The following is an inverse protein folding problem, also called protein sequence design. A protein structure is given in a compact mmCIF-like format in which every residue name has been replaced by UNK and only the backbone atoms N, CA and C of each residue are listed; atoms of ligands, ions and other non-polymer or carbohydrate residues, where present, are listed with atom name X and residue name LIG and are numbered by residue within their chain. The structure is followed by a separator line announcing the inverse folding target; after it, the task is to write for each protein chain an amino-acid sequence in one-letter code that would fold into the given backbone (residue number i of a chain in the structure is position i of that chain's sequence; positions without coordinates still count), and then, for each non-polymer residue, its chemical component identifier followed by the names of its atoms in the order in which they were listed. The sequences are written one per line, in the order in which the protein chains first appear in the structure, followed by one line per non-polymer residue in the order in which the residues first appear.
data_IF_614571351369
#
_entry.id   IF_614571351369
#
_cell.length_a   1.000
_cell.length_b   1.000
_cell.length_c   1.000
_cell.angle_alpha   90.00
_cell.angle_beta   90.00
_cell.angle_gamma   90.00
#
_symmetry.space_group_name_H-M   'P 1'
#
loop_
_entity.id
_entity.type
_entity.pdbx_description
1 polymer ?
#
# COMPACT_ATOMS: atom_id res chain seq x y z
N UNK A 1 29.10 10.61 -15.62
CA UNK A 1 28.43 10.26 -14.37
C UNK A 1 27.15 10.61 -14.75
N UNK A 2 26.12 9.92 -14.67
CA UNK A 2 25.14 9.73 -14.63
C UNK A 2 24.33 10.17 -13.32
N UNK A 3 23.55 11.62 -13.14
CA UNK A 3 22.39 11.92 -11.84
C UNK A 3 21.12 11.11 -12.09
N UNK A 4 20.91 10.27 -10.66
CA UNK A 4 19.94 9.90 -10.44
C UNK A 4 18.25 10.46 -10.50
N UNK A 5 17.46 10.17 -11.12
CA UNK A 5 15.95 10.80 -11.18
C UNK A 5 15.17 10.30 -9.72
N UNK A 6 14.30 11.30 -9.66
CA UNK A 6 12.93 11.15 -8.84
C UNK A 6 12.63 9.15 -8.77
N UNK A 7 12.50 8.79 -9.47
CA UNK A 7 12.22 7.17 -10.01
C UNK A 7 12.87 6.18 -9.07
N UNK A 8 14.46 6.36 -9.69
CA UNK A 8 15.38 5.70 -8.72
C UNK A 8 15.46 5.62 -7.18
N UNK A 9 14.33 6.39 -6.35
CA UNK A 9 14.46 6.77 -5.80
C UNK A 9 13.02 5.74 -5.07
N UNK A 10 11.93 5.81 -5.75
CA UNK A 10 10.88 4.72 -5.55
C UNK A 10 11.53 3.27 -5.35
N UNK A 11 11.24 2.75 -3.94
CA UNK A 11 11.87 1.36 -3.44
C UNK A 11 13.12 1.84 -2.80
N UNK A 12 13.54 0.44 -2.26
CA UNK A 12 15.05 0.84 -1.00
C UNK A 12 14.25 1.46 0.43
N UNK A 13 13.27 1.51 0.08
CA UNK A 13 12.76 2.09 1.66
C UNK A 13 13.60 1.28 3.16
N UNK A 14 13.73 2.02 4.03
CA UNK A 14 14.25 1.64 5.35
C UNK A 14 13.47 0.45 5.90
N UNK A 15 14.02 -0.79 6.59
CA UNK A 15 14.31 -1.54 7.74
C UNK A 15 14.33 -1.38 9.06
N UNK A 16 13.41 -0.98 9.99
CA UNK A 16 14.23 -0.66 11.09
C UNK A 16 13.19 -1.62 12.10
N UNK A 17 14.02 -1.89 13.25
CA UNK A 17 13.56 -2.76 14.07
C UNK A 17 13.58 -1.89 15.13
N UNK A 18 11.79 -2.56 15.56
CA UNK A 18 11.05 -1.84 17.18
C UNK A 18 12.38 -1.63 18.51
N UNK A 19 12.27 -1.17 19.00
CA UNK A 19 12.93 -1.16 20.41
C UNK A 19 12.12 -1.04 21.81
N UNK A 20 11.22 -0.27 21.79
CA UNK A 20 10.69 -0.13 23.13
C UNK A 20 9.45 -1.37 22.96
N UNK A 21 8.35 -0.81 21.68
CA UNK A 21 7.17 -2.06 21.45
C UNK A 21 8.19 -3.45 21.21
N UNK A 22 8.33 -4.26 22.39
CA UNK A 22 8.92 -5.24 22.19
C UNK A 22 7.82 -6.74 22.64
N UNK A 23 8.01 -7.57 21.65
CA UNK A 23 7.08 -8.98 21.72
C UNK A 23 7.19 -9.76 22.93
N UNK A 24 8.93 -9.85 23.71
CA UNK A 24 9.33 -10.82 24.39
C UNK A 24 9.95 -11.86 23.59
N UNK A 25 10.39 -13.21 23.92
CA UNK A 25 10.39 -14.46 23.36
C UNK A 25 11.63 -14.40 22.49
N UNK A 26 12.63 -13.53 22.18
CA UNK A 26 13.65 -13.61 21.29
C UNK A 26 13.32 -13.08 19.91
N UNK A 27 11.76 -12.56 20.08
CA UNK A 27 11.41 -11.98 18.66
C UNK A 27 12.13 -10.59 18.28
N UNK A 28 12.88 -10.99 17.29
CA UNK A 28 12.54 -9.49 16.35
C UNK A 28 11.17 -8.89 15.57
N UNK A 29 10.85 -7.75 15.84
CA UNK A 29 9.58 -7.02 15.14
C UNK A 29 10.51 -6.34 14.25
N UNK A 30 10.60 -6.34 12.98
CA UNK A 30 10.74 -4.93 12.06
C UNK A 30 9.53 -4.47 11.60
N UNK A 31 9.96 -3.11 10.55
CA UNK A 31 9.22 -1.99 10.62
C UNK A 31 9.38 -1.72 8.68
N UNK A 32 8.90 -2.29 7.72
CA UNK A 32 9.73 -2.11 6.44
C UNK A 32 8.78 -0.48 6.46
N UNK A 33 9.36 0.65 6.55
CA UNK A 33 9.12 1.87 6.67
C UNK A 33 8.84 2.48 4.83
N UNK A 34 7.95 2.04 4.07
CA UNK A 34 7.32 2.49 2.28
C UNK A 34 6.74 3.83 3.01
N UNK A 35 6.61 4.97 4.13
CA UNK A 35 5.59 5.76 3.67
C UNK A 35 7.15 7.04 3.58
N UNK A 36 8.23 5.98 3.45
CA UNK A 36 9.71 6.95 2.67
C UNK A 36 9.99 6.63 1.16
N UNK A 37 8.86 6.19 0.53
CA UNK A 37 8.92 6.60 -0.90
C UNK A 37 8.60 7.86 -1.01
N UNK A 38 8.98 8.42 -2.24
CA UNK A 38 8.94 9.87 -3.16
C UNK A 38 7.18 10.31 -2.70
N UNK A 39 5.97 9.70 -2.85
CA UNK A 39 4.75 10.08 -2.48
C UNK A 39 4.48 9.85 -1.33
N UNK A 40 4.99 8.99 -0.63
CA UNK A 40 4.64 8.45 0.96
C UNK A 40 4.43 7.41 1.38
N UNK A 41 4.00 6.88 0.27
CA UNK A 41 3.66 5.44 0.40
C UNK A 41 3.57 4.22 -0.04
N UNK A 42 3.62 3.04 0.36
CA UNK A 42 3.84 1.60 -0.56
C UNK A 42 3.44 1.62 -2.14
N UNK A 43 2.34 2.43 -2.03
CA UNK A 43 1.99 2.63 -3.94
C UNK A 43 2.30 3.29 -4.37
N UNK A 44 3.38 4.04 -4.31
CA UNK A 44 4.72 4.29 -5.28
C UNK A 44 4.94 3.54 -6.52
N UNK A 45 5.13 2.43 -5.65
CA UNK A 45 5.98 0.83 -6.41
C UNK A 45 5.25 0.84 -7.51
N UNK A 46 3.96 0.07 -7.31
CA UNK A 46 2.97 -0.36 -7.71
C UNK A 46 2.72 1.13 -8.80
N UNK A 47 1.89 1.77 -8.68
CA UNK A 47 1.81 2.96 -9.42
C UNK A 47 3.13 3.25 -10.80
N UNK A 48 4.57 3.43 -10.36
CA UNK A 48 5.47 3.96 -10.78
C UNK A 48 5.22 2.26 -12.12
N UNK A 49 5.59 1.38 -11.64
CA UNK A 49 5.66 -0.16 -11.99
C UNK A 49 4.03 -0.29 -13.48
N UNK A 50 3.34 -0.03 -12.92
CA UNK A 50 1.78 -0.19 -14.11
C UNK A 50 2.53 1.23 -15.38
N UNK A 51 2.69 2.06 -14.93
CA UNK A 51 2.75 3.24 -15.47
C UNK A 51 4.29 2.88 -16.85
N UNK A 52 5.37 2.54 -16.24
CA UNK A 52 6.41 1.82 -16.91
C UNK A 52 6.19 0.93 -17.84
N UNK A 53 5.70 -0.14 -17.35
CA UNK A 53 5.39 -1.17 -18.37
C UNK A 53 4.47 -1.10 -19.05
N UNK A 54 3.51 -0.70 -19.00
CA UNK A 54 2.37 -0.09 -20.11
C UNK A 54 3.00 0.78 -20.85
N UNK A 55 3.73 1.94 -20.74
CA UNK A 55 4.75 2.23 -21.79
C UNK A 55 5.53 1.11 -22.48
N UNK A 56 6.16 0.61 -21.76
CA UNK A 56 7.20 -0.58 -22.36
C UNK A 56 6.56 -0.93 -23.53
N UNK A 57 5.49 -1.67 -23.52
CA UNK A 57 4.48 -2.39 -24.47
C UNK A 57 3.75 -1.63 -25.18
N UNK A 58 4.23 -0.20 -25.42
CA UNK A 58 3.14 0.75 -26.00
C UNK A 58 2.07 0.90 -25.82
N UNK A 59 1.50 0.56 -24.86
CA UNK A 59 -0.05 0.38 -24.63
C UNK A 59 -0.71 2.14 -23.86
N UNK A 60 0.41 2.70 -23.66
CA UNK A 60 0.26 4.23 -23.14
C UNK A 60 1.88 4.52 -23.98
N UNK A 61 1.78 6.27 -23.98
CA UNK A 61 3.15 7.44 -23.96
C UNK A 61 3.06 8.54 -23.61
N UNK A 62 3.97 9.17 -23.20
CA UNK A 62 3.99 10.50 -22.91
C UNK A 62 2.73 11.34 -23.31
N UNK A 63 2.24 12.07 -22.85
CA UNK A 63 1.23 13.16 -23.19
C UNK A 63 -0.34 12.72 -23.61
N UNK A 64 -0.20 10.72 -23.25
CA UNK A 64 -1.48 10.32 -23.01
C UNK A 64 -2.21 10.95 -21.50
N UNK A 65 -3.98 10.52 -21.35
CA UNK A 65 -4.38 10.97 -20.13
C UNK A 65 -4.88 9.32 -19.83
N UNK A 66 -4.23 9.35 -17.83
CA UNK A 66 -4.65 8.08 -17.80
C UNK A 66 -5.91 8.73 -16.39
N UNK A 67 -6.73 7.60 -16.48
CA UNK A 67 -7.46 7.75 -15.62
C UNK A 67 -7.96 6.87 -14.29
N UNK A 68 -8.15 6.77 -13.12
CA UNK A 68 -8.03 5.66 -11.78
C UNK A 68 -9.36 6.45 -10.85
N UNK A 69 -10.07 5.23 -10.94
CA UNK A 69 -10.77 5.65 -9.51
C UNK A 69 -10.15 4.76 -8.09
N UNK A 70 -10.02 6.57 -7.33
CA UNK A 70 -9.21 5.99 -6.30
C UNK A 70 -9.45 7.04 -5.01
N UNK A 71 -9.12 7.30 -4.23
CA UNK A 71 -9.33 7.75 -2.95
C UNK A 71 -8.00 8.05 -2.21
N UNK A 72 -7.13 7.34 -2.38
CA UNK A 72 -6.11 6.85 -1.41
C UNK A 72 -4.77 6.97 -1.88
N UNK A 73 -3.87 6.82 -1.16
CA UNK A 73 -2.71 6.69 -1.79
C UNK A 73 -1.77 6.25 -2.97
N UNK A 74 -3.14 5.52 -3.71
CA UNK A 74 -3.02 4.89 -4.99
C UNK A 74 -2.68 6.21 -6.48
N UNK A 75 -3.79 6.88 -5.56
CA UNK A 75 -4.07 8.03 -6.28
C UNK A 75 -2.64 9.13 -6.41
N UNK A 76 -2.65 9.34 -5.21
CA UNK A 76 -1.50 10.27 -5.01
C UNK A 76 0.14 10.14 -5.65
N UNK A 77 -0.03 8.11 -5.50
CA UNK A 77 1.54 7.64 -6.58
C UNK A 77 0.90 7.95 -7.77
N UNK A 78 -0.06 7.43 -8.64
CA UNK A 78 -0.16 7.80 -9.71
C UNK A 78 -0.27 9.19 -10.56
N UNK A 79 -0.93 10.15 -10.03
CA UNK A 79 -0.61 11.79 -9.87
C UNK A 79 0.94 12.05 -9.85
N UNK A 80 2.14 11.48 -9.01
CA UNK A 80 3.53 11.61 -8.98
C UNK A 80 3.85 11.46 -10.09
N UNK A 81 3.73 9.53 -10.18
CA UNK A 81 4.12 9.21 -11.74
C UNK A 81 3.46 9.41 -12.74
N UNK A 82 2.71 10.18 -12.96
CA UNK A 82 1.83 11.10 -14.35
C UNK A 82 2.68 12.13 -14.34
N UNK A 83 2.92 12.87 -13.52
CA UNK A 83 3.83 13.93 -13.26
C UNK A 83 5.16 13.83 -13.69
N UNK A 84 5.71 12.99 -13.03
CA UNK A 84 7.26 12.45 -13.55
C UNK A 84 7.72 11.88 -15.35
N UNK A 85 6.55 11.58 -15.73
CA UNK A 85 6.55 10.76 -17.42
C UNK A 85 6.08 11.69 -18.24
N UNK A 86 5.25 12.35 -17.69
CA UNK A 86 4.88 13.38 -18.64
C UNK A 86 2.93 12.97 -18.86
N UNK A 87 2.51 12.34 -18.30
CA UNK A 87 0.54 12.21 -18.58
C UNK A 87 -0.13 13.30 -17.88
N UNK A 88 -0.95 12.93 -18.65
CA UNK A 88 -2.42 14.00 -17.45
C UNK A 88 -2.63 12.89 -16.99
N UNK A 89 -3.29 13.55 -15.65
CA UNK A 89 -3.76 12.03 -14.67
C UNK A 89 -5.07 13.07 -14.33
N UNK A 90 -6.07 12.09 -14.45
CA UNK A 90 -7.84 12.49 -14.06
C UNK A 90 -7.81 11.05 -12.66
N UNK A 91 -8.31 11.94 -11.57
CA UNK A 91 -8.56 11.05 -10.32
C UNK A 91 -10.28 11.26 -10.00
N UNK A 92 -10.64 9.84 -10.02
CA UNK A 92 -11.68 10.10 -9.44
C UNK A 92 -12.51 9.78 -8.52
N UNK A 93 -13.17 10.48 -7.83
CA UNK A 93 -13.22 9.96 -5.89
C UNK A 93 -14.37 10.36 -5.35
N UNK A 94 -14.80 9.99 -3.98
CA UNK A 94 -16.28 10.55 -3.54
C UNK A 94 -15.42 11.83 -3.06
N UNK A 95 -16.22 13.33 -2.58
CA UNK A 95 -15.66 14.20 -2.40
C UNK A 95 -15.66 14.35 -0.54
N UNK A 96 -16.30 12.94 -0.11
CA UNK A 96 -16.06 13.35 1.37
C UNK A 96 -14.19 12.60 2.27
N UNK A 97 -13.25 12.62 0.66
CA UNK A 97 -12.05 12.33 1.29
C UNK A 97 -11.55 13.56 1.81
N UNK A 98 -10.09 13.11 2.89
CA UNK A 98 -9.66 14.29 3.54
C UNK A 98 -8.88 15.18 2.73
N UNK A 99 -8.82 16.48 3.24
CA UNK A 99 -8.04 17.48 2.39
C UNK A 99 -6.85 17.11 2.45
N UNK A 100 -6.19 17.17 2.87
CA UNK A 100 -4.18 16.20 2.72
C UNK A 100 -4.35 15.86 1.02
N UNK A 101 -5.63 14.63 1.38
CA UNK A 101 -5.05 14.06 0.18
C UNK A 101 -5.54 14.37 -1.74
N UNK A 102 -6.75 15.52 -1.09
CA UNK A 102 -7.14 15.95 -2.50
C UNK A 102 -6.14 16.92 -3.03
N UNK A 103 -5.71 17.64 -2.10
CA UNK A 103 -4.56 18.51 -2.24
C UNK A 103 -3.49 18.07 -3.14
N UNK A 104 -2.69 17.17 -1.97
CA UNK A 104 -1.69 16.45 -2.74
C UNK A 104 -1.74 15.89 -4.19
N UNK A 105 -2.92 15.27 -4.47
CA UNK A 105 -3.30 15.05 -5.80
C UNK A 105 -2.91 16.35 -7.00
N UNK A 106 -3.53 17.26 -6.70
CA UNK A 106 -3.69 18.77 -7.46
C UNK A 106 -1.97 19.05 -6.98
N UNK A 107 -1.30 18.81 -6.45
CA UNK A 107 -0.15 19.32 -6.39
C UNK A 107 0.67 19.01 -7.19
N UNK A 108 0.39 17.41 -7.62
CA UNK A 108 1.14 17.00 -8.56
C UNK A 108 0.45 17.18 -9.71
N UNK A 109 -0.83 17.83 -9.92
CA UNK A 109 -1.25 18.20 -11.29
C UNK A 109 -2.20 17.28 -11.68
N UNK A 110 -3.04 15.81 -11.08
CA UNK A 110 -4.05 15.45 -11.29
C UNK A 110 -5.25 16.37 -11.45
N UNK A 111 -5.53 16.52 -12.34
CA UNK A 111 -7.30 16.60 -12.37
C UNK A 111 -8.04 15.64 -11.51
N UNK A 112 -9.11 16.41 -10.33
CA UNK A 112 -9.83 15.38 -9.86
C UNK A 112 -11.24 15.93 -10.00
N UNK A 113 -12.52 15.04 -10.14
CA UNK A 113 -13.48 14.47 -10.41
C UNK A 113 -14.30 13.90 -9.45
N UNK A 114 -14.71 14.96 -8.64
CA UNK A 114 -15.63 14.18 -7.57
C UNK A 114 -17.07 14.06 -7.79
N UNK A 115 -17.14 12.77 -6.95
CA UNK A 115 -18.42 12.39 -7.00
C UNK A 115 -19.38 12.41 -5.51
N UNK A 116 -20.75 12.56 -5.68
CA UNK A 116 -21.12 12.78 -4.20
C UNK A 116 -20.86 11.96 -3.48
N UNK A 117 -20.68 12.11 -1.99
CA UNK A 117 -20.26 10.66 -0.54
C UNK A 117 -21.07 10.00 -0.83
N UNK A 118 -22.58 10.15 -1.20
CA UNK A 118 -23.80 8.73 -1.06
C UNK A 118 -23.20 7.99 -2.07
N UNK A 119 -22.46 7.98 -3.16
CA UNK A 119 -22.32 7.26 -4.27
C UNK A 119 -21.17 6.76 -4.59
N UNK A 120 -20.16 6.61 -3.00
CA UNK A 120 -18.95 5.82 -2.60
C UNK A 120 -18.13 6.00 -3.62
N UNK A 121 -17.11 5.08 -3.47
CA UNK A 121 -16.48 4.51 -4.47
C UNK A 121 -17.50 3.44 -6.07
N UNK A 122 -18.12 3.43 -5.72
CA UNK A 122 -19.17 2.70 -6.67
C UNK A 122 -19.07 3.55 -7.73
N UNK A 123 -19.68 4.39 -7.39
CA UNK A 123 -19.86 5.59 -8.51
C UNK A 123 -18.75 6.18 -9.09
N UNK A 124 -17.85 6.18 -8.19
CA UNK A 124 -16.68 6.92 -8.88
C UNK A 124 -16.08 5.95 -9.81
N UNK A 125 -15.83 4.73 -9.41
CA UNK A 125 -15.85 3.46 -10.86
C UNK A 125 -16.52 3.55 -12.25
N UNK A 126 -17.63 3.61 -11.89
CA UNK A 126 -19.10 3.98 -13.02
C UNK A 126 -18.49 4.94 -13.81
N UNK A 127 -17.90 6.00 -13.31
CA UNK A 127 -17.56 7.44 -13.79
C UNK A 127 -16.33 7.23 -14.53
N UNK A 128 -15.57 6.88 -13.83
CA UNK A 128 -13.89 6.18 -14.62
C UNK A 128 -13.78 5.62 -15.61
N UNK A 129 -14.99 4.24 -15.98
CA UNK A 129 -15.50 3.50 -17.07
C UNK A 129 -15.77 4.01 -17.70
N UNK A 130 -17.06 5.01 -17.60
CA UNK A 130 -17.71 5.67 -18.64
C UNK A 130 -16.42 6.53 -19.33
N UNK A 131 -16.15 7.27 -18.54
CA UNK A 131 -14.88 8.36 -19.44
C UNK A 131 -13.60 7.63 -19.89
N UNK A 132 -13.58 6.33 -20.02
CA UNK A 132 -12.33 5.57 -20.48
C UNK A 132 -13.41 4.95 -21.67
N UNK A 133 -14.59 4.70 -21.80
CA UNK A 133 -15.32 4.55 -22.87
C UNK A 133 -16.05 5.31 -24.10
N UNK A 134 -16.01 6.33 -23.25
CA UNK A 134 -16.03 8.10 -24.31
C UNK A 134 -14.52 8.54 -24.66
N UNK A 135 -13.49 7.60 -24.71
CA UNK A 135 -12.32 7.59 -25.50
C UNK A 135 -11.48 9.20 -24.46
N UNK A 136 -11.81 9.20 -23.28
CA UNK A 136 -11.22 10.40 -22.33
C UNK A 136 -9.87 10.12 -21.99
N UNK A 137 -9.49 8.75 -21.74
CA UNK A 137 -8.33 8.34 -21.49
C UNK A 137 -8.48 6.58 -20.88
N UNK A 138 -6.85 6.24 -20.46
CA UNK A 138 -7.06 4.83 -20.51
C UNK A 138 -6.70 4.35 -18.78
N UNK A 139 -7.57 3.63 -17.93
CA UNK A 139 -7.32 2.98 -16.74
C UNK A 139 -6.47 2.14 -16.75
N UNK A 140 -5.43 1.86 -15.59
CA UNK A 140 -4.21 0.83 -15.67
C UNK A 140 -5.19 -0.07 -14.66
N UNK A 141 -5.85 -0.07 -13.80
CA UNK A 141 -6.27 -0.95 -12.92
C UNK A 141 -5.79 -1.80 -12.01
N UNK A 142 -5.42 -0.61 -10.02
CA UNK A 142 -4.41 -1.57 -9.53
C UNK A 142 -5.37 -3.02 -8.90
N UNK A 143 -6.66 -2.88 -9.44
CA UNK A 143 -7.04 -4.45 -8.70
C UNK A 143 -6.87 -5.88 -9.69
N UNK A 144 -6.60 -5.66 -10.95
CA UNK A 144 -6.43 -6.68 -11.93
C UNK A 144 -5.04 -6.60 -12.54
N UNK A 145 -4.41 -5.07 -12.72
CA UNK A 145 -2.82 -5.00 -13.12
C UNK A 145 -1.71 -6.26 -12.81
N UNK A 146 -1.57 -7.01 -13.71
CA UNK A 146 -0.02 -7.83 -13.00
C UNK A 146 0.80 -7.49 -12.62
N UNK A 147 1.04 -6.02 -12.88
CA UNK A 147 2.33 -5.06 -13.05
C UNK A 147 2.41 -4.76 -11.72
N UNK A 148 1.32 -4.11 -10.75
CA UNK A 148 1.04 -4.31 -9.64
C UNK A 148 1.83 -5.15 -8.60
N UNK A 149 1.25 -6.36 -8.30
CA UNK A 149 2.22 -7.42 -7.53
C UNK A 149 4.07 -7.46 -8.38
N UNK A 150 3.69 -7.47 -9.48
CA UNK A 150 5.19 -7.44 -10.23
C UNK A 150 6.24 -6.27 -9.39
N UNK A 151 5.62 -5.14 -8.86
CA UNK A 151 6.47 -4.41 -8.23
C UNK A 151 7.30 -4.66 -6.69
N UNK A 152 6.47 -5.98 -6.36
CA UNK A 152 6.81 -6.28 -5.31
C UNK A 152 7.54 -7.17 -5.26
N UNK A 153 7.27 -8.05 -5.99
CA UNK A 153 8.44 -8.94 -6.35
C UNK A 153 9.52 -8.36 -6.86
N UNK A 154 9.50 -7.80 -7.41
CA UNK A 154 11.15 -7.27 -7.83
C UNK A 154 11.35 -6.55 -7.26
N UNK A 155 10.74 -6.08 -6.08
CA UNK A 155 11.14 -4.10 -5.45
C UNK A 155 10.94 -5.03 -3.75
N UNK A 156 10.18 -5.05 -2.76
CA UNK A 156 9.69 -5.36 -1.58
C UNK A 156 10.61 -6.30 -1.30
N UNK A 157 10.19 -7.66 -2.27
CA UNK A 157 10.64 -8.90 -1.56
C UNK A 157 12.05 -9.22 -1.74
N UNK A 158 12.49 -9.10 -2.22
CA UNK A 158 14.33 -9.15 -2.95
C UNK A 158 14.78 -8.00 -1.58
N UNK A 159 14.74 -6.57 -1.35
CA UNK A 159 14.98 -5.64 -0.20
C UNK A 159 14.63 -6.49 1.19
N UNK A 160 13.61 -7.19 1.34
CA UNK A 160 13.19 -7.93 2.50
C UNK A 160 14.23 -9.31 2.73
N UNK A 161 14.29 -9.82 1.63
CA UNK A 161 15.62 -10.69 2.09
C UNK A 161 17.03 -9.86 2.53
N UNK A 162 17.39 -9.26 1.58
CA UNK A 162 18.47 -8.68 1.75
C UNK A 162 18.87 -8.18 3.14
N UNK A 163 17.49 -7.28 3.29
CA UNK A 163 18.18 -6.73 4.70
C UNK A 163 17.55 -7.15 6.28
N UNK A 164 17.00 -8.42 5.93
CA UNK A 164 17.40 -9.47 6.79
C UNK A 164 18.21 -10.68 6.95
N UNK A 165 18.91 -10.92 6.22
CA UNK A 165 20.18 -11.45 5.65
C UNK A 165 19.21 -12.78 5.46
N UNK A 166 18.17 -13.15 4.83
CA UNK A 166 17.75 -14.20 4.73
C UNK A 166 16.89 -15.06 6.05
N UNK A 167 16.78 -14.15 6.58
CA UNK A 167 16.56 -14.58 8.51
C UNK A 167 14.97 -14.40 8.67
N UNK A 168 14.56 -13.79 7.73
CA UNK A 168 12.85 -13.48 7.63
C UNK A 168 12.13 -14.69 8.15
N UNK A 169 11.37 -15.11 8.97
CA UNK A 169 10.27 -16.12 9.54
C UNK A 169 8.79 -15.64 9.02
N UNK A 170 8.27 -14.66 9.01
CA UNK A 170 7.11 -13.94 9.02
C UNK A 170 6.91 -12.53 8.31
N UNK A 171 6.22 -12.64 7.82
CA UNK A 171 6.27 -11.38 6.83
C UNK A 171 4.33 -10.84 6.83
N UNK A 172 3.72 -9.69 7.39
CA UNK A 172 2.78 -9.23 7.69
C UNK A 172 2.41 -8.03 6.91
N UNK A 173 1.18 -8.08 6.40
CA UNK A 173 0.63 -7.12 5.08
C UNK A 173 -0.42 -6.61 5.41
N UNK A 174 -1.07 -5.70 5.41
CA UNK A 174 -2.32 -5.15 5.31
C UNK A 174 -3.32 -5.55 3.68
N UNK A 175 -4.07 -5.96 3.79
CA UNK A 175 -4.76 -6.13 2.54
C UNK A 175 -5.04 -5.28 1.78
N UNK A 176 -5.57 -4.46 0.91
CA UNK A 176 -6.08 -3.58 0.12
C UNK A 176 -5.90 -4.15 -1.11
N UNK A 177 -5.31 -4.01 -2.51
CA UNK A 177 -5.56 -4.13 -3.77
C UNK A 177 -4.55 -5.73 -3.87
N UNK A 178 -4.23 -6.70 -2.12
CA UNK A 178 -3.24 -7.56 -2.22
C UNK A 178 -2.37 -7.36 -3.34
N UNK A 179 -1.55 -6.51 -4.28
CA UNK A 179 -0.50 -6.55 -4.65
C UNK A 179 1.05 -7.11 -3.34
N UNK A 180 0.86 -6.05 -2.38
CA UNK A 180 2.29 -6.10 -1.78
C UNK A 180 2.55 -7.62 -1.17
N UNK A 181 0.68 -8.59 -0.88
CA UNK A 181 1.13 -9.53 -0.24
C UNK A 181 1.23 -10.41 -1.12
N UNK A 182 0.98 -10.08 -2.65
CA UNK A 182 1.31 -10.78 -3.58
C UNK A 182 2.79 -10.85 -4.17
N UNK A 183 2.94 -9.72 -4.54
CA UNK A 183 4.61 -10.17 -4.56
C UNK A 183 5.68 -10.18 -4.04
N UNK A 184 5.38 -9.59 -3.03
CA UNK A 184 6.97 -10.09 -1.50
C UNK A 184 6.34 -11.46 -1.22
N UNK A 185 5.17 -12.21 -1.32
CA UNK A 185 5.12 -13.99 -0.88
C UNK A 185 5.40 -14.72 -2.19
N UNK A 186 5.46 -14.22 -3.23
CA UNK A 186 5.39 -14.99 -4.07
C UNK A 186 7.18 -15.29 -4.21
N UNK A 187 8.06 -14.18 -4.25
CA UNK A 187 9.78 -13.86 -4.04
C UNK A 187 10.21 -14.13 -2.85
N UNK A 188 9.40 -14.50 -0.90
CA UNK A 188 9.77 -14.80 -0.19
C UNK A 188 9.77 -16.74 -0.31
N UNK A 189 8.70 -17.01 -0.49
CA UNK A 189 8.15 -18.32 -0.96
C UNK A 189 9.44 -19.17 -1.87
N UNK A 190 9.30 -18.27 -2.93
CA UNK A 190 10.46 -19.27 -3.65
C UNK A 190 12.29 -19.14 -3.28
N UNK A 191 12.21 -18.48 -2.42
CA UNK A 191 13.73 -18.53 -1.64
C UNK A 191 13.51 -19.22 -0.45
N UNK A 192 12.59 -19.35 0.59
CA UNK A 192 12.30 -19.99 1.53
C UNK A 192 10.66 -20.65 1.88
N UNK A 193 10.31 -22.05 1.58
CA UNK A 193 8.91 -22.11 1.82
C UNK A 193 8.46 -22.24 3.36
N UNK A 194 9.03 -22.20 4.09
CA UNK A 194 8.66 -22.10 5.69
C UNK A 194 7.99 -20.66 6.10
N UNK A 195 8.42 -19.49 5.33
CA UNK A 195 8.34 -18.46 5.58
C UNK A 195 6.37 -18.02 5.53
N UNK A 196 6.32 -17.99 7.08
CA UNK A 196 4.70 -17.53 7.10
C UNK A 196 4.40 -16.21 6.92
N UNK A 197 3.26 -16.36 5.92
CA UNK A 197 2.92 -15.25 4.80
C UNK A 197 1.67 -14.88 6.18
N UNK A 198 1.15 -13.51 6.21
CA UNK A 198 0.38 -13.62 7.19
C UNK A 198 -0.49 -12.21 6.68
N UNK A 199 -1.68 -11.65 5.79
CA UNK A 199 -2.67 -11.42 5.75
C UNK A 199 -3.38 -10.69 7.24
N UNK A 200 -3.23 -9.46 6.98
CA UNK A 200 -4.14 -8.65 8.04
C UNK A 200 -5.30 -8.18 6.83
N UNK A 201 -6.40 -8.13 7.77
CA UNK A 201 -8.22 -8.25 7.57
C UNK A 201 -8.92 -6.83 8.55
N UNK A 202 -9.83 -6.45 8.17
CA UNK A 202 -10.53 -5.86 9.22
C UNK A 202 -11.35 -6.65 9.94
N UNK A 203 -11.57 -6.66 10.91
CA UNK A 203 -13.12 -7.26 11.63
C UNK A 203 -14.60 -6.81 11.45
N UNK A 204 -15.07 -7.71 11.58
CA UNK A 204 -16.77 -7.39 10.73
C UNK A 204 -16.47 -5.95 11.70
N UNK A 205 -17.28 -5.41 11.01
CA UNK A 205 -18.04 -3.69 11.41
C UNK A 205 -16.64 -2.45 11.61
N UNK A 206 -15.52 -3.18 11.35
CA UNK A 206 -14.63 -2.19 11.18
C UNK A 206 -14.36 -1.57 9.71
N UNK A 207 -13.77 -0.06 9.53
CA UNK A 207 -13.66 0.70 8.76
C UNK A 207 -12.22 0.88 8.54
N UNK A 208 -11.07 0.29 7.93
CA UNK A 208 -9.85 0.39 8.85
C UNK A 208 -9.26 1.59 7.16
N UNK A 209 -8.78 2.53 6.91
CA UNK A 209 -8.10 3.33 5.50
C UNK A 209 -6.95 2.23 5.46
N UNK A 210 -6.80 1.68 3.88
CA UNK A 210 -6.28 0.77 3.61
C UNK A 210 -6.08 -0.75 3.63
N UNK A 211 -7.08 -0.93 4.48
CA UNK A 211 -7.12 -2.45 4.99
C UNK A 211 -8.76 -2.82 4.31
N UNK A 212 -9.07 -3.82 3.37
CA UNK A 212 -10.36 -4.06 2.79
C UNK A 212 -10.41 -5.69 3.56
N UNK A 213 -11.66 -6.36 3.82
CA UNK A 213 -11.85 -7.83 3.47
C UNK A 213 -12.50 -7.40 2.59
N UNK A 214 -12.48 -7.92 1.59
CA UNK A 214 -13.19 -8.25 0.06
C UNK A 214 -14.05 -9.73 0.15
N UNK A 215 -15.23 -9.38 0.02
CA UNK A 215 -16.23 -9.97 -0.62
C UNK A 215 -15.70 -10.83 -1.92
N UNK A 216 -16.41 -12.19 -1.82
CA UNK A 216 -15.78 -13.48 -2.96
C UNK A 216 -16.01 -12.14 -4.53
N UNK A 217 -17.45 -12.22 -4.69
CA UNK A 217 -17.56 -11.51 -5.68
C UNK A 217 -16.60 -10.96 -6.45
N UNK A 218 -15.88 -9.74 -5.64
CA UNK A 218 -15.30 -8.76 -5.67
C UNK A 218 -13.63 -8.49 -4.88
N UNK A 219 -13.43 -9.99 -5.28
CA UNK A 219 -11.66 -9.95 -4.92
C UNK A 219 -10.88 -9.59 -6.22
N UNK A 220 -9.69 -8.59 -5.66
CA UNK A 220 -8.81 -8.51 -6.44
C UNK A 220 -8.63 -9.48 -7.71
N UNK A 221 -8.53 -9.35 -9.30
CA UNK A 221 -8.10 -10.17 -10.08
C UNK A 221 -6.52 -11.37 -9.92
N UNK A 222 -5.31 -9.65 -9.08
CA UNK A 222 -4.49 -10.42 -8.81
C UNK A 222 -4.54 -11.09 -7.57
N UNK A 223 -5.28 -11.40 -6.75
CA UNK A 223 -4.89 -11.93 -5.68
C UNK A 223 -5.37 -13.89 -5.68
N UNK A 224 -4.24 -14.18 -4.98
CA UNK A 224 -3.84 -15.65 -5.34
C UNK A 224 -4.06 -16.27 -3.35
N UNK A 225 -5.21 -16.72 -3.30
CA UNK A 225 -5.73 -17.42 -1.81
C UNK A 225 -4.54 -17.93 -1.41
N UNK A 226 -4.49 -19.17 -1.80
CA UNK A 226 -2.86 -20.15 -1.69
C UNK A 226 -1.66 -19.56 -1.25
N UNK A 227 -1.51 -18.15 -1.43
CA UNK A 227 -0.13 -17.60 -1.57
C UNK A 227 -0.23 -17.02 0.13
N UNK A 228 -1.36 -16.83 1.03
CA UNK A 228 -1.40 -16.24 2.10
C UNK A 228 -1.80 -17.84 3.32
N UNK A 229 -0.76 -17.69 4.16
CA UNK A 229 -0.52 -18.90 5.20
C UNK A 229 -2.18 -18.46 6.23
N UNK A 230 -2.01 -17.29 6.65
CA UNK A 230 -2.96 -17.12 7.82
C UNK A 230 -3.74 -16.01 7.28
N UNK A 231 -4.68 -15.65 7.66
CA UNK A 231 -5.64 -14.98 7.68
C UNK A 231 -5.73 -13.96 9.50
N UNK A 232 -5.55 -12.77 9.22
CA UNK A 232 -5.82 -12.40 10.81
C UNK A 232 -6.23 -11.20 11.42
N UNK A 233 -7.35 -10.91 11.71
CA UNK A 233 -8.30 -9.69 12.27
C UNK A 233 -7.71 -9.02 13.11
N UNK A 234 -8.45 -7.20 12.60
CA UNK A 234 -7.86 -6.27 13.65
C UNK A 234 -8.98 -5.56 13.77
N UNK A 235 -9.36 -5.13 14.99
CA UNK A 235 -10.29 -3.96 15.14
C UNK A 235 -9.59 -2.73 14.78
N UNK A 236 -10.84 -1.45 14.19
CA UNK A 236 -10.53 -0.41 14.03
C UNK A 236 -9.58 0.65 15.17
N UNK A 237 -10.27 0.04 16.44
CA UNK A 237 -9.66 0.99 17.37
C UNK A 237 -8.17 0.45 17.97
N UNK A 238 -7.97 -1.09 18.22
CA UNK A 238 -6.73 -1.95 17.99
C UNK A 238 -5.75 -1.13 17.02
N UNK A 239 -5.92 -1.21 15.86
CA UNK A 239 -5.47 -0.23 14.89
C UNK A 239 -4.81 1.23 14.87
N UNK A 240 -5.84 1.35 15.14
CA UNK A 240 -5.73 3.08 15.62
C UNK A 240 -4.65 3.09 16.96
N UNK A 241 -4.42 2.55 18.14
CA UNK A 241 -4.20 2.56 18.98
C UNK A 241 -2.88 2.19 18.55
N UNK A 242 -2.49 1.32 17.87
CA UNK A 242 -1.37 0.82 17.52
C UNK A 242 -0.59 2.01 16.81
N UNK A 243 -1.33 2.38 16.02
CA UNK A 243 -1.04 3.69 15.03
C UNK A 243 -0.43 4.99 16.11
N UNK A 244 -1.35 4.91 16.91
CA UNK A 244 -0.53 6.20 17.86
C UNK A 244 0.51 5.78 19.03
N UNK A 245 0.64 4.24 18.98
CA UNK A 245 2.03 3.75 19.92
C UNK A 245 3.16 3.72 19.10
N UNK A 246 3.09 3.29 17.93
CA UNK A 246 4.56 3.33 16.84
C UNK A 246 4.91 5.03 17.24
N UNK A 247 4.25 5.83 16.89
CA UNK A 247 4.43 7.01 16.96
C UNK A 247 5.08 7.50 18.60
N UNK A 248 4.56 7.11 19.27
CA UNK A 248 4.73 8.02 20.27
C UNK A 248 5.77 6.85 21.48
N UNK A 249 6.00 5.61 21.21
CA UNK A 249 7.05 4.51 21.74
C UNK A 249 8.04 4.79 20.73
N UNK A 250 8.18 4.34 19.36
CA UNK A 250 9.28 4.36 17.85
C UNK A 250 9.54 5.16 17.63
N UNK A 251 8.72 6.57 17.55
CA UNK A 251 8.99 7.88 16.87
C UNK A 251 8.79 7.60 14.96
N UNK A 252 7.73 6.25 15.10
CA UNK A 252 6.99 5.76 13.82
C UNK A 252 5.78 6.48 13.26
N UNK A 253 6.02 7.72 13.10
CA UNK A 253 5.08 8.22 12.38
C UNK A 253 3.95 7.74 11.38
N UNK A 254 2.99 6.91 11.37
CA UNK A 254 2.52 6.19 10.46
C UNK A 254 0.99 6.18 10.58
N UNK A 255 0.62 5.84 9.38
CA UNK A 255 -1.14 5.81 9.00
C UNK A 255 -1.79 4.60 9.63
N UNK A 256 -2.73 4.47 9.72
CA UNK A 256 -3.49 3.62 10.38
C UNK A 256 -4.04 2.04 9.76
N UNK A 257 -3.38 1.78 8.83
CA UNK A 257 -3.49 0.61 8.28
C UNK A 257 -1.89 0.16 8.49
N UNK A 258 -0.57 0.21 8.91
CA UNK A 258 0.12 0.33 9.27
C UNK A 258 -0.04 -0.25 10.96
N UNK A 259 -0.65 0.44 11.58
CA UNK A 259 -0.98 0.09 13.21
C UNK A 259 -1.76 -1.50 13.15
N UNK A 260 -2.45 -1.44 12.36
CA UNK A 260 -3.31 -2.67 11.97
C UNK A 260 -2.29 -3.93 11.69
N UNK A 261 -1.47 -3.69 10.69
CA UNK A 261 -0.12 -5.13 10.57
C UNK A 261 0.48 -4.99 11.79
N UNK A 262 1.14 -4.07 12.06
CA UNK A 262 1.82 -3.99 13.13
C UNK A 262 0.99 -4.28 14.60
N UNK A 263 -0.02 -4.32 14.77
CA UNK A 263 -0.97 -4.76 15.55
C UNK A 263 -1.47 -6.23 15.60
N UNK A 264 -1.06 -6.93 14.48
CA UNK A 264 -1.21 -7.93 13.88
C UNK A 264 0.04 -8.72 14.02
N UNK A 265 1.01 -8.36 14.06
CA UNK A 265 2.63 -8.76 13.95
C UNK A 265 2.90 -9.15 15.39
N UNK A 266 2.67 -8.31 15.97
CA UNK A 266 2.61 -8.52 17.94
C UNK A 266 1.80 -9.74 18.37
N UNK A 267 0.99 -10.00 17.64
CA UNK A 267 -0.04 -10.67 18.46
C UNK A 267 0.42 -11.91 17.73
N UNK A 268 1.06 -12.13 16.42
CA UNK A 268 1.88 -13.61 16.06
C UNK A 268 3.11 -13.71 16.79
N UNK A 269 3.59 -12.52 17.40
CA UNK A 269 5.21 -12.73 18.08
C UNK A 269 5.13 -13.24 19.40
N UNK A 270 3.31 -13.02 19.88
CA UNK A 270 3.15 -13.74 21.29
C UNK A 270 2.94 -15.44 21.39
N UNK A 271 3.12 -15.50 20.03
CA UNK A 271 2.56 -17.35 20.20
C UNK A 271 3.82 -17.78 19.19
N UNK A 272 4.82 -17.14 19.10
CA UNK A 272 5.93 -17.80 17.98
C UNK A 272 7.33 -17.28 19.43
N UNK A 273 8.79 -18.03 18.99
CA UNK A 273 10.19 -17.44 19.34
C UNK A 273 11.03 -17.68 18.86
N UNK A 274 11.53 -16.80 19.16
CA UNK A 274 13.13 -16.71 17.99
C UNK A 274 12.42 -16.70 16.70
N UNK A 275 11.60 -15.65 16.37
CA UNK A 275 11.38 -15.44 14.88
C UNK A 275 11.81 -13.64 14.98
N UNK A 276 11.87 -13.57 13.58
CA UNK A 276 12.17 -12.43 12.76
C UNK A 276 10.68 -12.04 11.83
N UNK A 277 10.12 -11.18 12.33
CA UNK A 277 8.98 -10.54 12.06
C UNK A 277 8.92 -8.99 11.03
N UNK A 278 8.40 -9.38 9.83
CA UNK A 278 8.45 -8.01 9.45
C UNK A 278 6.82 -7.59 9.04
N UNK A 279 6.81 -6.65 9.22
CA UNK A 279 5.23 -6.32 9.57
C UNK A 279 5.88 -4.72 7.88
N UNK A 280 4.61 -4.61 7.29
CA UNK A 280 4.43 -3.21 6.57
C UNK A 280 4.26 -2.19 7.07
N UNK A 281 4.89 -1.14 7.32
CA UNK A 281 4.39 0.35 7.61
C UNK A 281 4.03 1.20 6.36
N UNK A 282 2.82 1.12 6.09
CA UNK A 282 2.71 1.60 4.79
C UNK A 282 2.62 2.57 3.78
N UNK A 283 2.15 4.00 4.68
CA UNK A 283 2.04 4.95 4.58
C UNK A 283 2.74 5.92 5.81
N UNK A 284 2.57 7.30 5.51
CA UNK A 284 3.06 8.37 6.45
C UNK A 284 1.90 8.55 7.28
N UNK A 285 1.73 9.57 8.76
CA UNK A 285 0.36 9.67 9.39
C UNK A 285 0.21 10.74 9.51
N UNK A 286 1.07 11.88 8.44
CA UNK A 286 0.49 13.40 7.71
C UNK A 286 -0.72 13.07 6.92
N UNK A 287 -0.89 12.16 6.44
CA UNK A 287 -2.47 11.81 5.84
C UNK A 287 -3.39 11.99 6.54
N UNK A 288 -3.64 11.74 7.85
CA UNK A 288 -4.58 11.21 8.67
C UNK A 288 -4.53 12.39 9.97
N UNK A 289 -4.19 13.30 10.00
CA UNK A 289 -4.14 14.59 10.94
C UNK A 289 -5.35 14.92 11.00
N UNK A 290 -6.31 15.31 10.03
CA UNK A 290 -7.90 15.44 9.89
C UNK A 290 -8.38 14.90 10.40
N UNK A 291 -8.09 13.17 10.38
CA UNK A 291 -9.04 12.08 11.27
C UNK A 291 -9.45 11.98 12.10
N UNK A 292 -8.88 12.44 13.27
CA UNK A 292 -9.02 12.76 14.87
C UNK A 292 -7.93 11.22 15.34
N UNK A 293 -7.41 10.67 14.36
CA UNK A 293 -6.63 9.16 14.60
C UNK A 293 -5.15 9.77 15.80
N UNK A 294 -5.28 10.87 15.77
CA UNK A 294 -3.85 11.62 16.27
C UNK A 294 -4.14 12.89 17.36
N UNK A 295 -4.25 12.80 18.63
CA UNK A 295 -4.77 14.09 19.77
C UNK A 295 -4.62 15.19 19.47
N UNK A 296 -4.87 16.02 19.27
CA UNK A 296 -5.08 17.84 18.92
C UNK A 296 -4.19 18.15 20.29
#
# INVERSE_FOLDING_TARGET
MEFRTLEDYVGRTPLVRLKRINAGRNNVILAKLEGNNPAGSVKDRPALSMVMRAEARGRIKPGDTLIEATSGNTGIALAMAAAMRGYRMILVMPENQSVERRQTMRAFGAELVLVPSSGGMEMARDIAEKMRDEGRGIILDQFANPDNPVAHYEGTGPELWEQTDGRITHFVSSMGTTGTIMGTSRFLKERNPDICIVGCEPEEGSSIPGIRKWPEAYLPKIFERPRVDRFERVSQADAEEMTRRLAREEGIFAGISSGGAMHVALRIASQVENAVIVSIVCDRGDRYLSTGVFPA
#
